data_IF_373394808926
#
_entry.id   IF_373394808926
#
_cell.length_a   1.000
_cell.length_b   1.000
_cell.length_c   1.000
_cell.angle_alpha   90.00
_cell.angle_beta   90.00
_cell.angle_gamma   90.00
#
_symmetry.space_group_name_H-M   'P 1'
#
loop_
_entity.id
_entity.type
_entity.pdbx_description
1 polymer ?
#
# COMPACT_ATOMS: atom_id res chain seq x y z
N UNK A 1 -19.05 -18.44 -23.84
CA UNK A 1 -17.81 -19.21 -22.98
C UNK A 1 -17.34 -18.84 -21.67
N UNK A 2 -17.53 -19.32 -20.38
CA UNK A 2 -17.93 -18.23 -19.33
C UNK A 2 -16.35 -19.04 -18.72
N UNK A 3 -15.38 -18.08 -18.58
CA UNK A 3 -14.25 -18.38 -17.84
C UNK A 3 -14.15 -18.85 -16.51
N UNK A 4 -14.13 -19.56 -16.18
CA UNK A 4 -14.24 -20.15 -14.54
C UNK A 4 -13.39 -19.20 -13.85
N UNK A 5 -13.51 -18.50 -12.87
CA UNK A 5 -12.93 -17.80 -12.18
C UNK A 5 -11.96 -19.37 -11.11
N UNK A 6 -10.41 -18.94 -11.59
CA UNK A 6 -9.61 -19.92 -10.71
C UNK A 6 -9.84 -19.59 -8.85
N UNK A 7 -10.16 -21.06 -7.88
CA UNK A 7 -10.11 -20.81 -6.71
C UNK A 7 -8.52 -20.24 -6.43
N UNK A 8 -8.51 -18.99 -5.52
CA UNK A 8 -7.68 -18.72 -5.00
C UNK A 8 -7.13 -19.86 -3.72
N UNK A 9 -7.71 -20.93 -3.37
CA UNK A 9 -7.32 -21.69 -2.46
C UNK A 9 -6.02 -22.73 -3.63
N UNK A 10 -6.71 -23.13 -4.57
CA UNK A 10 -5.97 -23.90 -5.60
C UNK A 10 -4.64 -23.52 -6.18
N UNK A 11 -4.45 -21.88 -6.25
CA UNK A 11 -3.33 -21.56 -6.96
C UNK A 11 -2.63 -20.93 -5.66
N UNK A 12 -2.85 -20.63 -4.32
CA UNK A 12 -2.14 -20.84 -3.29
C UNK A 12 -1.68 -21.82 -3.23
N UNK A 13 -2.42 -23.18 -3.28
CA UNK A 13 -1.58 -24.73 -3.20
C UNK A 13 -0.60 -24.95 -4.17
N UNK A 14 -0.82 -24.69 -5.11
CA UNK A 14 0.33 -24.43 -6.72
C UNK A 14 1.59 -23.63 -6.24
N UNK A 15 1.11 -22.54 -5.57
CA UNK A 15 2.14 -21.61 -5.42
C UNK A 15 3.25 -21.85 -4.06
N UNK A 16 2.80 -22.85 -3.14
CA UNK A 16 3.53 -23.59 -2.22
C UNK A 16 4.18 -24.62 -2.67
N UNK A 17 3.54 -25.54 -3.64
CA UNK A 17 4.51 -26.60 -4.39
C UNK A 17 5.32 -26.18 -5.19
N UNK A 18 4.87 -25.16 -6.16
CA UNK A 18 6.13 -24.61 -6.66
C UNK A 18 7.48 -24.44 -6.00
N UNK A 19 7.48 -24.06 -4.91
CA UNK A 19 8.45 -23.57 -4.10
C UNK A 19 8.37 -24.01 -2.73
N UNK A 20 8.97 -25.69 -2.60
CA UNK A 20 8.85 -26.10 -1.39
C UNK A 20 10.24 -25.62 -0.27
N UNK A 21 10.83 -25.23 -0.66
CA UNK A 21 12.70 -24.58 0.13
C UNK A 21 12.17 -23.81 0.67
N UNK A 22 10.54 -22.74 0.50
CA UNK A 22 10.35 -21.21 1.29
C UNK A 22 9.63 -22.46 2.57
N UNK A 23 10.16 -21.75 3.70
CA UNK A 23 9.56 -22.24 4.97
C UNK A 23 8.38 -21.15 5.20
N UNK A 24 7.42 -21.65 6.44
CA UNK A 24 6.49 -20.98 6.23
C UNK A 24 6.67 -19.74 7.33
N UNK A 25 8.11 -19.39 8.11
CA UNK A 25 8.14 -17.97 8.26
C UNK A 25 8.60 -16.77 7.30
N UNK A 26 9.26 -17.36 6.21
CA UNK A 26 9.30 -16.56 4.71
C UNK A 26 8.40 -16.39 4.00
N UNK A 27 7.38 -17.56 4.08
CA UNK A 27 6.14 -17.21 3.81
C UNK A 27 4.97 -16.02 4.48
N UNK A 28 5.07 -15.84 5.64
CA UNK A 28 4.83 -14.96 6.49
C UNK A 28 5.37 -13.49 5.88
N UNK A 29 6.55 -13.34 6.20
CA UNK A 29 7.22 -12.32 5.62
C UNK A 29 6.86 -11.63 4.34
N UNK A 30 6.99 -12.82 3.28
CA UNK A 30 6.21 -12.06 1.95
C UNK A 30 4.81 -11.64 2.10
N UNK A 31 4.25 -12.63 2.46
CA UNK A 31 2.72 -11.97 2.93
C UNK A 31 2.49 -10.74 3.37
N UNK A 32 3.56 -10.36 4.50
CA UNK A 32 2.83 -8.85 4.91
C UNK A 32 3.95 -7.84 4.16
N UNK A 33 4.96 -8.34 3.49
CA UNK A 33 5.73 -7.69 2.46
C UNK A 33 4.82 -6.60 1.19
N UNK A 34 3.69 -8.42 0.85
CA UNK A 34 2.62 -7.76 -0.30
C UNK A 34 1.61 -7.33 0.58
N UNK A 35 1.41 -7.55 0.96
CA UNK A 35 -0.10 -6.37 2.28
C UNK A 35 0.70 -5.26 2.50
N UNK A 36 1.72 -4.38 2.46
CA UNK A 36 2.39 -3.16 2.83
C UNK A 36 2.26 -3.01 1.36
N UNK A 37 2.71 -3.20 0.61
CA UNK A 37 2.91 -3.09 -0.63
C UNK A 37 1.93 -2.58 -1.45
N UNK A 38 0.29 -3.28 -1.22
CA UNK A 38 -1.16 -3.11 -1.72
C UNK A 38 -1.27 -1.93 -0.63
N UNK A 39 -1.49 -1.87 0.28
CA UNK A 39 -1.61 -0.92 1.30
C UNK A 39 -1.02 0.93 0.88
N UNK A 40 0.36 0.42 0.72
CA UNK A 40 0.72 1.75 -0.05
C UNK A 40 0.39 2.48 -1.45
N UNK A 41 0.13 1.34 -2.05
CA UNK A 41 -0.22 1.80 -3.64
C UNK A 41 -1.88 1.81 -3.28
N UNK A 42 -2.89 1.38 -2.56
CA UNK A 42 -4.00 2.84 -2.60
C UNK A 42 -3.81 3.46 -1.52
N UNK A 43 -3.28 3.85 -0.82
CA UNK A 43 -2.81 5.22 -0.31
C UNK A 43 -2.39 6.13 -1.67
N UNK A 44 -1.28 5.79 -2.37
CA UNK A 44 -0.69 6.57 -3.30
C UNK A 44 -2.13 6.71 -4.17
N UNK A 45 -2.36 5.84 -4.63
CA UNK A 45 -4.16 6.33 -5.42
C UNK A 45 -4.92 7.21 -4.80
N UNK A 46 -5.18 7.00 -3.91
CA UNK A 46 -6.29 7.95 -3.11
C UNK A 46 -5.59 9.34 -3.18
N UNK A 47 -4.42 9.58 -2.66
CA UNK A 47 -3.60 10.58 -2.96
C UNK A 47 -3.79 10.97 -4.35
N UNK A 48 -3.68 10.59 -4.96
CA UNK A 48 -3.40 11.09 -6.69
C UNK A 48 -5.42 11.63 -7.01
N UNK A 49 -5.97 10.73 -6.31
CA UNK A 49 -7.51 11.03 -6.84
C UNK A 49 -8.08 12.72 -6.29
N UNK A 50 -7.69 12.70 -4.34
CA UNK A 50 -7.57 14.03 -3.82
C UNK A 50 -7.15 15.20 -4.93
N UNK A 51 -5.63 14.78 -4.96
CA UNK A 51 -5.24 15.97 -5.79
C UNK A 51 -6.33 16.11 -7.46
N UNK A 52 -6.49 15.16 -8.25
CA UNK A 52 -7.05 15.44 -8.93
C UNK A 52 -8.65 16.29 -9.03
N UNK A 53 -8.92 16.10 -7.96
CA UNK A 53 -10.31 16.57 -7.40
C UNK A 53 -10.30 17.81 -7.82
N UNK A 54 -9.33 18.00 -6.53
CA UNK A 54 -8.95 19.46 -6.23
C UNK A 54 -8.12 20.16 -7.78
N UNK A 55 -7.95 19.70 -8.95
CA UNK A 55 -7.50 20.83 -10.02
C UNK A 55 -6.07 20.81 -9.46
N UNK A 56 -5.30 19.96 -8.85
CA UNK A 56 -3.65 20.36 -8.98
C UNK A 56 -3.07 19.35 -9.43
N UNK A 57 -2.23 19.98 -9.90
CA UNK A 57 -0.62 19.17 -10.98
C UNK A 57 0.39 18.88 -9.64
N UNK A 58 0.74 17.69 -10.09
CA UNK A 58 2.30 16.76 -9.10
C UNK A 58 2.62 18.45 -8.96
N UNK A 59 3.00 19.34 -9.72
CA UNK A 59 4.27 20.38 -9.19
C UNK A 59 3.63 21.31 -8.68
N UNK A 60 2.33 21.50 -8.34
CA UNK A 60 1.85 22.75 -7.08
C UNK A 60 1.50 21.77 -6.20
N UNK A 61 1.50 20.26 -6.17
CA UNK A 61 1.80 19.80 -4.49
C UNK A 61 2.94 19.65 -4.25
N UNK A 62 3.85 19.43 -5.02
CA UNK A 62 4.83 19.31 -4.78
C UNK A 62 5.81 20.70 -3.89
N UNK A 63 5.45 21.98 -4.94
CA UNK A 63 5.51 23.14 -4.37
C UNK A 63 5.45 23.34 -3.07
N UNK A 64 3.91 22.98 -2.63
CA UNK A 64 3.13 23.05 -1.40
C UNK A 64 3.86 22.33 -0.57
N UNK A 65 4.32 20.99 -0.95
CA UNK A 65 4.86 20.18 0.27
C UNK A 65 6.55 20.54 0.64
N UNK A 66 7.15 21.51 -0.38
CA UNK A 66 8.63 21.68 -0.22
C UNK A 66 9.45 20.53 -0.93
N UNK A 67 8.80 19.47 -1.67
CA UNK A 67 9.62 18.52 -2.08
C UNK A 67 9.76 18.31 -3.60
N UNK A 68 10.15 17.53 -4.17
CA UNK A 68 10.45 17.76 -5.31
C UNK A 68 8.69 17.06 -6.09
N UNK A 69 8.72 17.31 -7.43
CA UNK A 69 7.47 16.73 -8.26
C UNK A 69 7.59 15.29 -8.12
N UNK A 70 8.67 14.59 -8.34
CA UNK A 70 9.33 13.19 -8.47
C UNK A 70 8.90 12.43 -6.99
N UNK A 71 9.36 13.07 -6.22
CA UNK A 71 8.54 12.33 -4.90
C UNK A 71 6.93 12.89 -4.61
N UNK A 72 6.48 13.26 -4.92
CA UNK A 72 4.91 13.23 -5.06
C UNK A 72 4.43 12.13 -6.28
N UNK A 73 4.83 12.13 -7.82
CA UNK A 73 4.72 10.89 -8.30
C UNK A 73 5.32 9.37 -7.82
N UNK A 74 6.32 9.32 -6.68
CA UNK A 74 6.72 8.24 -6.10
C UNK A 74 5.62 7.84 -5.24
N UNK A 75 4.94 8.80 -4.44
CA UNK A 75 3.86 8.67 -3.33
C UNK A 75 2.48 8.95 -3.95
N UNK A 76 2.14 9.22 -5.05
CA UNK A 76 0.98 8.27 -5.79
C UNK A 76 0.77 6.91 -6.11
N UNK A 77 2.29 6.71 -6.47
CA UNK A 77 2.61 5.22 -6.95
C UNK A 77 2.89 4.30 -5.77
N UNK A 78 2.61 4.52 -4.67
CA UNK A 78 2.52 3.71 -3.41
C UNK A 78 4.27 3.61 -2.83
N UNK A 79 5.37 4.29 -3.45
CA UNK A 79 6.28 4.33 -2.50
C UNK A 79 6.70 5.16 -1.93
N UNK A 80 5.97 4.77 -0.61
CA UNK A 80 6.15 5.47 0.72
C UNK A 80 7.05 4.62 1.79
N UNK A 81 8.43 5.33 1.89
CA UNK A 81 9.11 4.17 3.04
C UNK A 81 8.99 4.67 3.96
N UNK A 82 8.79 5.53 4.93
CA UNK A 82 9.09 6.16 6.15
C UNK A 82 7.35 5.18 7.25
N UNK A 83 6.49 4.84 6.47
CA UNK A 83 5.60 4.36 7.01
C UNK A 83 6.02 2.93 7.69
N UNK A 84 7.09 2.34 7.03
CA UNK A 84 7.67 0.98 7.56
C UNK A 84 7.93 1.37 9.48
N UNK A 85 9.46 1.95 9.21
CA UNK A 85 10.13 2.29 10.48
C UNK A 85 8.77 2.80 11.85
N UNK A 86 7.57 3.40 11.14
CA UNK A 86 6.94 4.02 12.12
C UNK A 86 5.99 2.39 12.68
N UNK A 87 5.48 1.40 11.76
CA UNK A 87 4.43 0.57 12.12
C UNK A 87 5.98 -0.55 12.99
N UNK A 88 7.14 -0.74 12.74
CA UNK A 88 7.93 -1.31 13.15
C UNK A 88 7.89 -0.99 14.39
N UNK A 89 8.11 0.45 15.13
CA UNK A 89 8.41 0.66 16.27
C UNK A 89 6.65 0.94 17.28
N UNK A 90 5.89 1.02 16.08
CA UNK A 90 4.48 0.95 17.27
C UNK A 90 4.15 -0.74 17.44
N UNK A 91 4.25 -1.91 16.55
CA UNK A 91 4.14 -3.02 17.20
C UNK A 91 5.60 -3.48 18.27
N UNK A 92 6.63 -3.02 17.94
CA UNK A 92 7.57 -3.10 19.11
C UNK A 92 6.99 -2.91 20.73
N UNK A 93 5.96 -1.49 20.54
CA UNK A 93 5.40 -1.56 21.34
C UNK A 93 3.86 -1.66 21.95
N UNK A 94 3.90 -2.97 20.74
CA UNK A 94 2.04 -3.50 21.13
C UNK A 94 1.47 -2.84 20.38
N UNK A 95 1.24 -1.70 19.60
CA UNK A 95 0.47 -0.78 19.22
C UNK A 95 0.28 -1.10 18.10
N UNK A 96 -0.68 -0.73 17.21
CA UNK A 96 -0.86 -0.51 15.72
C UNK A 96 -1.04 0.54 15.13
N UNK A 97 -0.77 1.35 14.12
CA UNK A 97 -1.06 2.24 13.53
C UNK A 97 -1.65 1.99 12.43
N UNK A 98 -2.62 2.84 11.95
CA UNK A 98 -3.68 2.53 10.90
C UNK A 98 -3.56 4.18 10.36
N UNK A 99 -3.93 4.48 8.57
CA UNK A 99 -3.72 5.65 8.37
C UNK A 99 -5.21 6.15 7.93
N UNK A 100 -5.56 7.16 7.94
CA UNK A 100 -6.77 7.46 8.04
C UNK A 100 -6.86 8.67 6.79
N UNK A 101 -7.46 8.69 5.78
CA UNK A 101 -7.53 10.14 4.91
C UNK A 101 -8.52 10.76 4.62
N UNK A 102 -8.92 11.92 5.63
CA UNK A 102 -10.04 12.64 5.51
C UNK A 102 -10.00 13.73 4.62
N UNK A 103 -11.16 13.79 3.96
CA UNK A 103 -11.76 15.28 2.95
C UNK A 103 -12.97 15.35 3.03
N UNK A 104 -13.73 17.06 3.21
CA UNK A 104 -14.80 17.42 3.41
C UNK A 104 -15.63 16.57 4.68
N UNK A 105 -16.79 15.58 4.07
CA UNK A 105 -17.60 14.49 4.83
C UNK A 105 -16.76 13.50 4.70
N UNK A 106 -15.73 12.70 3.98
CA UNK A 106 -15.32 11.27 3.44
C UNK A 106 -14.16 11.25 4.08
N UNK A 107 -14.28 9.76 4.76
CA UNK A 107 -12.96 8.82 5.23
C UNK A 107 -13.00 8.17 4.46
N UNK A 108 -11.56 7.59 4.72
CA UNK A 108 -11.38 6.53 4.20
C UNK A 108 -10.33 5.80 5.00
N UNK A 109 -10.56 4.41 5.60
CA UNK A 109 -9.38 3.96 6.46
C UNK A 109 -8.31 3.16 5.78
N UNK A 110 -6.88 3.18 5.49
CA UNK A 110 -5.99 2.46 5.22
C UNK A 110 -5.49 1.46 6.03
N UNK A 111 -5.99 0.46 5.73
CA UNK A 111 -5.84 -0.68 6.89
C UNK A 111 -4.66 -0.89 7.60
#
# INVERSE_FOLDING_TARGET
MSGGAVSWRETKAKMREARPDIGDAEWAERKEVARRATEAYVVGYHLRELRLARGFTQAEVAERLGVSQARVSQIERGRIHNMEAIRAYAAGLGARVSLVIEWDDEVIEVA
#
